data_IF_545604862407
#
_entry.id   IF_545604862407
#
_cell.length_a   1.000
_cell.length_b   1.000
_cell.length_c   1.000
_cell.angle_alpha   90.00
_cell.angle_beta   90.00
_cell.angle_gamma   90.00
#
_symmetry.space_group_name_H-M   'P 1'
#
loop_
_entity.id
_entity.type
_entity.pdbx_description
1 polymer ?
#
# COMPACT_ATOMS: atom_id res chain seq x y z
N UNK A 1 -2.59 18.73 11.08
CA UNK A 1 -3.14 17.25 11.21
C UNK A 1 -2.27 16.62 11.23
N UNK A 2 -2.35 15.48 12.37
CA UNK A 2 -1.73 14.12 12.85
C UNK A 2 -1.26 13.31 11.07
N UNK A 3 -0.04 13.50 11.09
CA UNK A 3 -0.04 12.37 10.38
C UNK A 3 -0.29 11.26 10.27
N UNK A 4 -0.79 9.71 9.46
CA UNK A 4 -1.14 8.73 9.50
C UNK A 4 -0.30 7.75 9.81
N UNK A 5 0.12 7.25 10.89
CA UNK A 5 0.75 5.98 11.12
C UNK A 5 0.61 4.58 11.51
N UNK A 6 1.68 3.69 11.41
CA UNK A 6 1.05 2.30 10.85
C UNK A 6 2.29 1.44 10.95
N UNK A 7 2.14 0.32 11.33
CA UNK A 7 3.24 -0.85 11.66
C UNK A 7 3.64 -1.12 10.67
N UNK A 8 5.06 -0.94 10.85
CA UNK A 8 6.32 -1.08 9.64
C UNK A 8 6.66 -2.88 9.77
N UNK A 9 7.14 -3.26 9.15
CA UNK A 9 7.34 -5.10 9.42
C UNK A 9 8.94 -5.27 8.36
N UNK A 10 9.41 -5.89 9.03
CA UNK A 10 10.90 -6.74 8.25
C UNK A 10 10.64 -7.76 7.70
N UNK A 11 11.03 -7.72 6.27
CA UNK A 11 10.74 -9.04 5.96
C UNK A 11 11.33 -10.37 6.84
N UNK A 12 10.97 -11.66 6.25
CA UNK A 12 10.16 -12.36 5.51
C UNK A 12 8.49 -11.80 5.84
N UNK A 13 7.89 -11.93 5.19
CA UNK A 13 5.83 -11.94 5.48
C UNK A 13 5.85 -12.97 6.18
N UNK A 14 6.39 -13.57 6.69
CA UNK A 14 6.05 -14.72 8.11
C UNK A 14 6.51 -13.66 9.34
N UNK A 15 7.05 -12.62 9.24
CA UNK A 15 7.28 -12.05 10.29
C UNK A 15 6.67 -11.02 10.74
N UNK A 16 5.37 -11.49 11.36
CA UNK A 16 4.16 -10.90 11.79
C UNK A 16 4.16 -9.89 12.98
N UNK A 17 5.35 -9.57 13.85
CA UNK A 17 5.63 -8.89 15.09
C UNK A 17 5.99 -7.30 14.34
N UNK A 18 5.50 -6.07 14.46
CA UNK A 18 5.98 -5.21 13.81
C UNK A 18 7.40 -5.00 14.67
N UNK A 19 8.35 -4.42 13.40
CA UNK A 19 9.73 -3.60 13.96
C UNK A 19 9.53 -2.39 14.46
N UNK A 20 8.45 -1.43 14.10
CA UNK A 20 8.51 -0.26 14.24
C UNK A 20 6.98 0.39 14.12
N UNK A 21 7.50 1.77 14.26
CA UNK A 21 6.00 2.51 13.57
C UNK A 21 6.52 3.28 12.85
N UNK A 22 5.48 3.69 11.77
CA UNK A 22 6.66 4.81 10.38
C UNK A 22 5.21 5.65 10.24
N UNK A 23 5.10 6.85 9.82
CA UNK A 23 4.21 7.87 8.92
C UNK A 23 4.34 7.45 7.55
N UNK A 24 3.26 8.45 6.74
CA UNK A 24 3.54 8.04 5.52
C UNK A 24 4.78 8.76 5.01
N UNK A 25 5.04 10.11 5.55
CA UNK A 25 6.57 10.81 4.82
C UNK A 25 7.64 9.86 5.13
N UNK A 26 7.52 9.44 6.18
CA UNK A 26 8.66 8.46 6.11
C UNK A 26 8.96 7.30 5.60
N UNK A 27 7.60 6.98 4.95
CA UNK A 27 7.38 5.73 4.25
C UNK A 27 7.75 6.09 3.09
N UNK A 28 7.24 7.31 2.14
CA UNK A 28 8.05 7.68 1.27
C UNK A 28 9.49 7.71 0.97
N UNK A 29 10.20 8.68 1.98
CA UNK A 29 11.32 8.62 2.36
C UNK A 29 12.69 7.64 2.35
N UNK A 30 11.57 6.53 2.25
CA UNK A 30 12.19 5.00 2.19
C UNK A 30 12.10 4.48 0.94
N UNK A 31 10.41 4.86 0.72
CA UNK A 31 10.73 3.79 -0.57
C UNK A 31 11.29 4.95 -1.63
N UNK A 32 11.62 5.97 -1.90
CA UNK A 32 12.33 6.51 -2.83
C UNK A 32 13.82 6.95 -3.04
N UNK A 33 14.59 6.60 -1.63
CA UNK A 33 15.52 7.11 -0.77
C UNK A 33 16.60 5.89 -0.79
N UNK A 34 15.73 4.81 0.00
CA UNK A 34 16.78 3.40 0.41
C UNK A 34 17.45 2.50 -0.50
N UNK A 35 18.92 2.70 -0.31
CA UNK A 35 19.91 1.86 -1.23
C UNK A 35 19.08 0.44 -0.85
N UNK A 36 19.11 0.25 0.57
CA UNK A 36 18.71 -1.08 0.96
C UNK A 36 17.60 -1.88 0.10
N UNK A 37 16.45 -0.78 0.21
CA UNK A 37 15.43 -1.31 -0.73
C UNK A 37 15.46 -1.62 -1.83
N UNK A 38 16.63 -0.79 -2.50
CA UNK A 38 16.53 -0.85 -3.50
C UNK A 38 17.54 -2.13 -4.39
N UNK A 39 18.29 -2.18 -3.72
CA UNK A 39 19.08 -3.86 -3.68
C UNK A 39 17.92 -4.83 -3.97
N UNK A 40 17.28 -4.42 -2.75
CA UNK A 40 16.29 -6.44 -2.82
C UNK A 40 15.24 -5.86 -3.98
N UNK A 41 14.84 -5.00 -4.15
CA UNK A 41 13.68 -4.68 -5.25
C UNK A 41 14.54 -5.27 -6.80
N UNK A 42 15.48 -4.91 -6.96
CA UNK A 42 16.02 -4.88 -8.09
C UNK A 42 16.19 -6.67 -8.10
N UNK A 43 16.70 -7.17 -7.31
CA UNK A 43 16.39 -8.85 -6.98
C UNK A 43 15.56 -9.59 -7.46
N UNK A 44 14.31 -8.83 -6.32
CA UNK A 44 12.96 -9.75 -6.99
C UNK A 44 12.58 -8.80 -8.45
N UNK A 45 12.70 -8.16 -8.84
CA UNK A 45 12.58 -7.30 -10.15
C UNK A 45 13.20 -8.23 -11.03
N UNK A 46 14.42 -8.81 -11.01
CA UNK A 46 15.14 -9.85 -11.81
C UNK A 46 14.68 -10.86 -11.81
N UNK A 47 13.45 -11.38 -10.98
CA UNK A 47 12.88 -12.86 -10.86
C UNK A 47 11.49 -12.53 -11.68
N UNK A 48 10.70 -11.23 -12.40
CA UNK A 48 9.68 -11.39 -13.12
C UNK A 48 9.55 -12.08 -13.95
N UNK A 49 10.35 -12.75 -14.93
CA UNK A 49 9.76 -13.92 -16.01
C UNK A 49 9.56 -15.22 -15.26
N UNK A 50 9.80 -15.38 -13.75
CA UNK A 50 9.25 -16.89 -13.27
C UNK A 50 8.48 -16.41 -11.88
N UNK A 51 7.05 -16.51 -12.07
CA UNK A 51 6.35 -15.77 -11.32
C UNK A 51 6.52 -16.70 -9.73
N UNK A 52 6.90 -17.83 -9.69
CA UNK A 52 6.66 -18.33 -8.72
C UNK A 52 7.98 -18.13 -7.43
N UNK A 53 9.45 -17.85 -8.64
CA UNK A 53 10.44 -17.39 -7.78
C UNK A 53 10.54 -15.75 -7.53
N UNK A 54 9.70 -15.35 -8.25
CA UNK A 54 9.21 -13.95 -8.12
C UNK A 54 8.21 -13.77 -6.65
N UNK A 55 7.22 -14.28 -7.10
CA UNK A 55 6.57 -14.54 -5.50
C UNK A 55 7.23 -15.06 -4.36
N UNK A 56 8.17 -16.05 -4.60
CA UNK A 56 9.09 -16.52 -3.19
C UNK A 56 10.25 -14.96 -2.86
N UNK A 57 10.77 -14.49 -3.82
CA UNK A 57 11.82 -13.42 -3.21
C UNK A 57 10.94 -12.51 -2.46
N UNK A 58 9.71 -11.71 -3.26
CA UNK A 58 8.78 -10.80 -2.60
C UNK A 58 8.57 -10.93 -1.21
N UNK A 59 8.04 -12.34 -1.41
CA UNK A 59 7.76 -12.87 0.59
C UNK A 59 8.86 -12.68 1.40
N UNK A 60 9.75 -13.47 0.87
CA UNK A 60 11.44 -13.32 1.67
C UNK A 60 12.09 -12.48 1.88
N UNK A 61 12.18 -11.01 1.22
CA UNK A 61 13.10 -10.06 1.07
C UNK A 61 12.72 -8.69 1.18
N UNK A 62 10.90 -8.23 1.16
CA UNK A 62 11.01 -6.94 0.81
C UNK A 62 10.09 -7.15 2.53
N UNK A 63 10.07 -6.07 2.70
CA UNK A 63 9.38 -5.07 4.13
C UNK A 63 8.15 -5.17 3.85
N UNK A 64 7.05 -4.95 5.06
CA UNK A 64 5.75 -4.52 4.26
C UNK A 64 5.25 -3.67 5.48
N UNK A 65 4.41 -2.92 5.20
CA UNK A 65 3.38 -2.28 6.21
C UNK A 65 1.69 -2.67 6.46
N UNK A 66 1.03 -2.54 7.43
CA UNK A 66 -0.25 -2.36 7.51
C UNK A 66 -0.90 -1.09 7.68
N UNK A 67 -1.18 -0.85 6.05
CA UNK A 67 -1.88 0.70 6.14
C UNK A 67 -2.71 1.40 7.11
N UNK A 68 -3.84 0.28 7.46
CA UNK A 68 -4.89 0.89 8.72
C UNK A 68 -4.76 0.94 9.74
N UNK A 69 -3.58 0.82 9.91
CA UNK A 69 -2.46 1.07 11.52
C UNK A 69 -1.14 0.40 11.78
N UNK A 70 -1.62 0.43 13.32
CA UNK A 70 -1.04 0.45 14.40
C UNK A 70 -1.26 -1.15 15.15
N UNK A 71 -0.72 -2.10 14.82
CA UNK A 71 -1.17 -3.60 15.33
C UNK A 71 0.42 -4.25 16.38
N UNK A 72 -0.20 -4.84 17.19
CA UNK A 72 0.64 -5.77 18.26
C UNK A 72 1.13 -6.79 17.50
N UNK A 73 0.46 -7.47 16.84
CA UNK A 73 0.57 -8.57 15.93
C UNK A 73 -0.32 -8.37 15.00
N UNK A 74 0.53 -8.92 13.57
CA UNK A 74 -0.47 -8.56 11.89
C UNK A 74 -2.08 -9.52 12.27
N UNK A 75 -2.43 -9.19 12.72
CA UNK A 75 -3.83 -9.82 12.80
C UNK A 75 -4.89 -8.93 13.41
N UNK A 76 -6.10 -8.62 12.85
CA UNK A 76 -7.05 -7.17 12.81
C UNK A 76 -7.51 -7.52 14.01
N UNK A 77 -7.66 -8.37 15.12
CA UNK A 77 -7.79 -8.43 16.37
C UNK A 77 -6.76 -7.96 17.25
N UNK A 78 -5.63 -7.57 16.72
CA UNK A 78 -4.27 -6.86 17.20
C UNK A 78 -4.37 -5.51 16.69
N UNK A 79 -5.03 -4.97 16.08
CA UNK A 79 -5.19 -3.59 16.02
C UNK A 79 -5.27 -2.72 17.60
N UNK A 80 -4.38 -1.53 17.90
CA UNK A 80 -4.26 -1.16 18.88
C UNK A 80 -4.50 0.30 18.69
N UNK A 81 -4.44 1.38 17.09
CA UNK A 81 -4.29 2.35 16.83
C UNK A 81 -4.97 2.50 15.24
N UNK A 82 -5.94 3.19 14.95
CA UNK A 82 -6.37 3.07 13.65
C UNK A 82 -5.61 4.46 12.83
N UNK A 83 -4.96 3.51 11.93
CA UNK A 83 -4.58 4.75 10.98
C UNK A 83 -5.57 5.97 10.47
N UNK A 84 -6.39 5.89 9.67
CA UNK A 84 -7.49 6.08 8.93
C UNK A 84 -7.14 6.15 7.44
N UNK A 85 -6.09 4.80 6.97
CA UNK A 85 -5.43 4.52 6.04
C UNK A 85 -5.58 3.33 5.18
N UNK A 86 -6.28 3.07 3.73
CA UNK A 86 -6.00 1.63 3.45
C UNK A 86 -5.15 1.69 2.03
N UNK A 87 -4.74 0.55 1.68
CA UNK A 87 -4.17 0.37 0.44
C UNK A 87 -5.32 -0.08 -0.66
N UNK A 88 -5.07 0.19 -1.58
CA UNK A 88 -5.58 -0.07 -3.10
C UNK A 88 -4.75 -0.76 -3.57
N UNK A 89 -4.66 -1.98 -3.83
CA UNK A 89 -3.95 -2.43 -4.96
C UNK A 89 -4.07 -3.30 -6.50
N UNK A 90 -3.67 -1.93 -7.44
CA UNK A 90 -4.15 -2.70 -8.59
C UNK A 90 -2.91 -3.54 -9.60
N UNK A 91 -3.04 -4.76 -9.80
CA UNK A 91 -1.66 -5.64 -10.10
C UNK A 91 -1.95 -5.81 -12.17
N UNK A 92 -1.32 -6.67 -12.65
CA UNK A 92 -1.81 -6.96 -13.79
C UNK A 92 -1.75 -5.97 -14.92
N UNK A 93 -1.43 -4.84 -15.21
CA UNK A 93 -1.65 -3.73 -15.68
C UNK A 93 -0.47 -4.20 -17.26
N UNK A 94 -0.82 -3.67 -18.38
CA UNK A 94 -0.18 -4.23 -19.64
C UNK A 94 1.27 -4.27 -19.82
N UNK A 95 1.85 -2.98 -18.83
CA UNK A 95 3.01 -2.33 -18.83
C UNK A 95 3.60 -1.56 -18.09
N UNK A 96 5.06 -1.73 -17.62
CA UNK A 96 5.54 -0.49 -16.75
C UNK A 96 4.76 1.07 -17.06
N UNK A 97 4.93 1.60 -18.31
CA UNK A 97 5.03 2.62 -18.75
C UNK A 97 3.46 3.00 -18.34
N UNK A 98 2.60 1.78 -18.65
CA UNK A 98 0.65 2.35 -17.98
C UNK A 98 0.96 2.10 -16.54
N UNK A 99 1.79 1.49 -15.77
CA UNK A 99 1.99 1.36 -14.23
C UNK A 99 2.17 3.16 -13.84
N UNK A 100 3.14 3.69 -14.67
CA UNK A 100 3.58 4.63 -14.52
C UNK A 100 2.36 5.78 -14.11
N UNK A 101 1.54 5.64 -15.72
CA UNK A 101 0.83 6.40 -15.76
C UNK A 101 -0.32 6.17 -15.19
N UNK A 102 -1.16 5.23 -14.75
CA UNK A 102 -1.81 4.79 -13.50
C UNK A 102 -1.54 5.27 -12.62
N UNK A 103 -0.68 5.66 -11.57
CA UNK A 103 -0.28 5.87 -10.67
C UNK A 103 -0.32 7.56 -10.71
N UNK A 104 0.23 7.86 -11.89
CA UNK A 104 -0.20 9.84 -11.68
C UNK A 104 -1.63 10.11 -11.67
N UNK A 105 -2.18 9.39 -12.47
CA UNK A 105 -3.36 9.69 -12.95
C UNK A 105 -4.16 9.54 -11.54
N UNK A 106 -4.25 8.32 -11.19
CA UNK A 106 -5.07 8.14 -9.35
C UNK A 106 -4.47 9.01 -8.94
N UNK A 107 -3.39 9.01 -8.35
CA UNK A 107 -2.88 9.83 -7.47
C UNK A 107 -3.48 11.19 -7.50
N UNK A 108 -3.63 11.74 -8.75
CA UNK A 108 -4.28 13.19 -8.98
C UNK A 108 -5.73 13.14 -8.97
N UNK A 109 -6.32 11.77 -8.26
CA UNK A 109 -7.48 11.71 -7.97
C UNK A 109 -8.31 12.38 -6.82
N UNK A 110 -9.14 13.78 -7.26
CA UNK A 110 -9.82 14.50 -6.55
C UNK A 110 -10.62 13.70 -5.73
N UNK A 111 -11.16 12.29 -5.60
CA UNK A 111 -12.06 11.42 -4.88
C UNK A 111 -11.25 10.79 -4.07
N UNK A 112 -10.48 10.11 -4.51
CA UNK A 112 -9.53 8.35 -3.82
C UNK A 112 -8.71 9.91 -2.99
N UNK A 113 -8.44 11.16 -3.09
CA UNK A 113 -6.87 11.51 -2.86
C UNK A 113 -5.83 10.92 -2.28
N UNK A 114 -4.96 9.94 -3.17
CA UNK A 114 -3.97 8.90 -2.30
C UNK A 114 -3.23 10.11 -1.12
N UNK A 115 -2.88 9.68 -0.17
CA UNK A 115 -1.48 10.47 0.60
C UNK A 115 -0.34 9.66 -0.16
N UNK A 116 -0.32 8.73 -0.36
CA UNK A 116 0.89 8.05 -1.14
C UNK A 116 0.77 7.39 -2.40
N UNK A 117 1.48 7.23 -3.43
CA UNK A 117 0.87 6.40 -4.47
C UNK A 117 2.91 5.98 -5.21
N UNK A 118 2.84 4.84 -5.20
CA UNK A 118 4.19 4.44 -5.93
C UNK A 118 3.73 2.87 -6.98
N UNK A 119 4.91 2.90 -7.70
CA UNK A 119 4.52 1.61 -8.68
C UNK A 119 5.46 0.20 -7.85
N UNK A 120 4.52 -1.00 -7.94
CA UNK A 120 4.50 -1.81 -7.27
C UNK A 120 5.66 -2.81 -7.69
N UNK A 121 5.93 -3.96 -6.72
CA UNK A 121 7.40 -4.93 -7.33
C UNK A 121 7.42 -5.38 -8.03
N UNK A 122 6.32 -5.74 -9.04
CA UNK A 122 6.07 -6.50 -10.29
C UNK A 122 6.63 -5.04 -11.62
N UNK A 123 6.46 -4.21 -10.98
CA UNK A 123 6.53 -2.85 -12.55
C UNK A 123 5.36 -2.79 -12.89
N UNK A 124 4.62 -3.94 -13.13
CA UNK A 124 3.25 -3.84 -14.03
C UNK A 124 1.94 -3.44 -12.96
N UNK A 125 2.34 -2.91 -11.73
CA UNK A 125 1.28 -2.87 -10.39
C UNK A 125 1.41 -1.25 -9.88
N UNK A 126 0.69 -1.03 -9.57
CA UNK A 126 0.13 0.62 -8.46
C UNK A 126 -0.31 -0.09 -6.82
N UNK A 127 0.85 0.41 -6.10
CA UNK A 127 -0.34 0.91 -4.81
C UNK A 127 -0.49 2.26 -4.29
N UNK A 128 -1.54 2.31 -3.69
CA UNK A 128 -2.24 3.77 -3.34
C UNK A 128 -2.67 3.90 -1.97
N UNK A 129 -2.29 4.39 -1.05
CA UNK A 129 -2.58 4.46 0.26
C UNK A 129 -3.17 5.39 0.50
N UNK A 130 -4.83 5.70 0.59
CA UNK A 130 -5.71 5.96 0.36
C UNK A 130 -6.55 6.32 1.88
N UNK A 131 -6.59 7.45 2.14
CA UNK A 131 -7.25 7.93 3.61
C UNK A 131 -8.65 7.57 3.41
N UNK A 132 -8.99 7.45 4.65
CA UNK A 132 -10.63 7.13 5.04
C UNK A 132 -10.96 8.38 6.11
N UNK A 133 -12.62 8.30 6.02
CA UNK A 133 -13.19 9.24 7.83
C UNK A 133 -13.53 8.00 8.82
N UNK A 134 -12.74 8.20 9.34
CA UNK A 134 -13.39 7.29 11.18
C UNK A 134 -14.57 8.23 11.25
N UNK A 135 -15.91 7.03 11.67
CA UNK A 135 -17.19 7.60 12.15
C UNK A 135 -17.22 7.22 13.44
N UNK A 136 -16.96 8.42 14.70
CA UNK A 136 -17.95 8.18 15.91
C UNK A 136 -19.02 7.50 15.56
N UNK A 137 -19.63 7.26 15.07
CA UNK A 137 -21.09 6.26 14.88
C UNK A 137 -21.09 4.88 14.49
N UNK A 138 -19.95 4.67 13.94
CA UNK A 138 -19.37 2.95 12.87
C UNK A 138 -18.05 2.37 13.59
N UNK A 139 -18.22 1.40 13.85
CA UNK A 139 -17.18 0.70 14.16
C UNK A 139 -15.51 0.95 13.64
N UNK A 140 -14.54 0.63 13.74
CA UNK A 140 -13.28 1.14 12.93
C UNK A 140 -13.46 0.05 11.68
N UNK A 141 -13.72 -0.87 11.50
CA UNK A 141 -13.79 -2.39 10.68
C UNK A 141 -15.34 -1.75 9.79
N UNK A 142 -16.68 -1.16 10.40
CA UNK A 142 -17.76 -0.61 9.48
C UNK A 142 -16.68 0.69 8.72
N UNK A 143 -16.41 1.22 9.03
CA UNK A 143 -15.85 2.50 8.51
C UNK A 143 -14.87 2.33 7.02
N UNK A 144 -13.95 0.96 7.53
CA UNK A 144 -12.97 0.41 6.29
C UNK A 144 -13.46 0.15 5.23
N UNK A 145 -14.43 -0.94 5.93
CA UNK A 145 -15.28 -2.16 4.66
C UNK A 145 -16.01 -1.01 3.93
N UNK A 146 -16.33 0.10 4.00
CA UNK A 146 -17.20 1.02 3.43
C UNK A 146 -16.41 1.69 2.47
N UNK A 147 -15.68 1.98 3.07
CA UNK A 147 -14.49 3.04 2.55
C UNK A 147 -13.83 2.78 1.31
N UNK A 148 -13.45 1.17 1.60
CA UNK A 148 -12.80 0.41 1.02
C UNK A 148 -13.89 -0.50 -0.35
N UNK A 149 -14.93 -1.00 0.07
CA UNK A 149 -15.86 -1.06 -1.06
C UNK A 149 -16.48 0.37 -1.95
N UNK A 150 -16.36 1.52 -1.20
CA UNK A 150 -16.46 2.72 -2.18
C UNK A 150 -15.40 3.09 -3.29
N UNK A 151 -14.11 3.10 -2.66
CA UNK A 151 -12.81 2.99 -3.69
C UNK A 151 -12.89 1.68 -4.69
N UNK A 152 -13.49 0.59 -4.31
CA UNK A 152 -13.42 -0.35 -5.40
C UNK A 152 -14.86 0.22 -6.71
N UNK A 153 -15.86 0.49 -6.39
CA UNK A 153 -16.96 0.57 -6.98
C UNK A 153 -16.51 2.15 -7.22
N UNK A 154 -15.84 3.12 -7.09
CA UNK A 154 -15.62 4.34 -7.64
C UNK A 154 -14.61 3.85 -8.91
N UNK A 155 -13.62 3.13 -8.41
CA UNK A 155 -12.61 3.08 -9.49
C UNK A 155 -13.36 1.90 -11.06
N UNK A 156 -13.76 1.25 -10.78
CA UNK A 156 -14.22 -0.06 -11.72
C UNK A 156 -15.19 1.35 -12.39
N UNK A 157 -16.45 1.92 -11.97
CA UNK A 157 -17.22 2.78 -12.54
C UNK A 157 -17.02 4.05 -13.35
N UNK A 158 -15.66 4.82 -12.79
CA UNK A 158 -14.84 5.92 -12.86
C UNK A 158 -14.05 5.56 -14.04
N UNK A 159 -13.29 4.26 -14.25
CA UNK A 159 -11.85 4.27 -14.49
C UNK A 159 -11.86 2.51 -14.94
N UNK A 160 -12.94 1.84 -15.09
CA UNK A 160 -12.70 0.38 -15.57
C UNK A 160 -11.95 -0.26 -15.02
N UNK A 161 -11.01 0.02 -13.27
CA UNK A 161 -10.39 -0.78 -13.16
C UNK A 161 -10.53 -1.66 -11.78
N UNK A 162 -10.30 -2.96 -12.03
CA UNK A 162 -11.02 -4.08 -11.27
C UNK A 162 -9.44 -3.93 -9.80
N UNK A 163 -9.77 -3.29 -8.74
CA UNK A 163 -8.96 -3.78 -7.98
C UNK A 163 -9.69 -5.24 -7.19
N UNK A 164 -8.43 -5.82 -6.40
CA UNK A 164 -8.28 -6.87 -5.96
C UNK A 164 -9.03 -6.90 -4.65
N UNK A 165 -10.71 -7.14 -4.72
CA UNK A 165 -11.42 -7.03 -3.32
C UNK A 165 -10.95 -8.59 -2.67
N UNK A 166 -9.95 -9.20 -3.00
CA UNK A 166 -9.87 -10.61 -1.99
C UNK A 166 -8.77 -9.82 -0.59
N UNK A 167 -8.58 -8.84 -1.16
CA UNK A 167 -7.50 -8.01 -0.12
C UNK A 167 -7.93 -6.76 0.96
N UNK A 168 -9.05 -7.38 1.10
CA UNK A 168 -9.72 -5.89 2.18
C UNK A 168 -9.67 -6.18 3.40
N UNK A 169 -9.00 -6.49 4.45
CA UNK A 169 -8.60 -6.71 5.73
C UNK A 169 -7.82 -5.68 6.43
N UNK A 170 -8.36 -4.96 8.07
CA UNK A 170 -7.42 -4.14 8.38
C UNK A 170 -6.11 -4.76 8.66
N UNK A 171 -5.98 -6.15 8.50
CA UNK A 171 -4.25 -6.84 9.22
C UNK A 171 -3.50 -6.68 7.75
N UNK A 172 -4.05 -6.30 6.20
CA UNK A 172 -3.04 -5.95 4.81
C UNK A 172 -2.31 -5.81 4.87
N UNK A 173 -1.13 -6.74 4.43
CA UNK A 173 0.28 -6.37 4.43
C UNK A 173 0.36 -5.66 2.81
N UNK A 174 1.02 -4.62 3.04
CA UNK A 174 1.31 -3.73 1.64
C UNK A 174 3.12 -3.93 1.88
N UNK A 175 3.29 -5.07 0.90
CA UNK A 175 4.39 -4.82 0.29
C UNK A 175 5.48 -3.45 -0.16
N UNK A 176 6.42 -3.36 0.48
CA UNK A 176 7.42 -1.90 0.07
C UNK A 176 8.46 -2.53 -0.89
N UNK A 177 8.38 -1.53 -1.96
CA UNK A 177 9.90 -1.63 -2.76
C UNK A 177 10.04 -0.58 -2.99
N UNK A 178 11.74 0.22 -3.94
CA UNK A 178 12.04 0.96 -3.95
C UNK A 178 11.34 1.55 -5.01
N UNK A 179 11.12 2.92 -5.35
CA UNK A 179 10.44 3.39 -6.67
C UNK A 179 10.75 5.03 -6.38
N UNK A 180 12.12 5.33 -7.11
CA UNK A 180 12.41 7.03 -6.73
C UNK A 180 11.69 7.68 -7.24
N UNK A 181 10.18 7.76 -8.04
CA UNK A 181 9.08 8.80 -8.96
C UNK A 181 8.31 8.21 -8.05
N UNK A 182 8.03 7.51 -6.52
CA UNK A 182 6.77 7.72 -6.08
C UNK A 182 6.18 8.84 -5.67
N UNK A 183 4.98 9.14 -5.42
CA UNK A 183 4.35 10.71 -4.88
C UNK A 183 3.92 10.32 -3.68
N UNK A 184 3.79 11.70 -3.20
CA UNK A 184 3.53 12.10 -1.57
C UNK A 184 2.47 13.01 -1.91
N UNK A 185 0.95 12.69 -0.90
CA UNK A 185 0.15 13.96 -1.06
C UNK A 185 0.42 14.58 -0.46
N UNK A 186 -0.03 15.90 -0.66
CA UNK A 186 -0.02 17.74 0.25
C UNK A 186 -1.08 17.30 1.27
N UNK A 187 -1.11 17.06 2.65
CA UNK A 187 -2.31 16.85 3.17
C UNK A 187 -3.02 18.14 3.42
N UNK A 188 -2.17 19.66 3.06
CA UNK A 188 -3.10 20.61 3.18
C UNK A 188 -4.72 21.31 2.24
N UNK A 189 -4.46 19.90 1.01
CA UNK A 189 -5.59 20.20 -0.37
C UNK A 189 -7.05 19.29 0.52
#
# INVERSE_FOLDING_TARGET
>A
MKESIFSFFNAPITNQVPNGVVCVSQLYAYITTSEWLRERTDQVRAASGDEKRFRRLKQSLLPYVTPAGIFSYRKEDHLLVPSGEFVIDIDHLSSPEEAICWRDTLFADERLRPDLSFVSPSTTGIKLLVPYRLSIKKTVEESFDEAVRFAWEYLEWKYGLKADATNADLSRACFLCHDPSARLGDRNR
#
